data_IF_885791914686
#
_entry.id   IF_885791914686
#
_cell.length_a   1.000
_cell.length_b   1.000
_cell.length_c   1.000
_cell.angle_alpha   90.00
_cell.angle_beta   90.00
_cell.angle_gamma   90.00
#
_symmetry.space_group_name_H-M   'P 1'
#
loop_
_entity.id
_entity.type
_entity.pdbx_description
1 polymer ?
#
# COMPACT_ATOMS: atom_id res chain seq x y z
N UNK A 1 -11.95 11.30 18.96
CA UNK A 1 -10.11 11.21 19.97
C UNK A 1 -8.85 10.11 18.82
N UNK A 2 -8.66 11.28 18.62
CA UNK A 2 -7.44 10.62 17.08
C UNK A 2 -6.42 10.07 18.16
N UNK A 3 -6.05 9.02 17.61
CA UNK A 3 -4.99 7.83 18.45
C UNK A 3 -3.97 9.00 18.50
N UNK A 4 -3.07 8.63 19.87
CA UNK A 4 -1.51 9.34 19.51
C UNK A 4 -0.61 8.31 18.80
N UNK A 5 -0.46 8.48 17.78
CA UNK A 5 0.49 7.98 17.25
C UNK A 5 1.91 8.46 17.59
N UNK A 6 3.11 7.33 18.32
CA UNK A 6 4.27 7.78 18.81
C UNK A 6 5.07 7.08 18.27
N UNK A 7 6.45 7.54 17.94
CA UNK A 7 7.79 7.04 16.96
C UNK A 7 7.08 5.43 17.57
N UNK A 8 7.17 4.61 17.57
CA UNK A 8 7.01 3.28 18.00
C UNK A 8 5.63 2.50 16.59
N UNK A 9 4.75 3.78 16.83
CA UNK A 9 3.81 3.03 16.03
C UNK A 9 4.26 3.19 14.20
N UNK A 10 4.83 4.64 14.35
CA UNK A 10 5.37 5.15 12.93
C UNK A 10 6.74 4.04 12.38
N UNK A 11 7.18 3.82 13.27
CA UNK A 11 8.13 2.58 12.94
C UNK A 11 7.60 1.36 12.22
N UNK A 12 6.69 0.79 13.19
CA UNK A 12 5.93 -0.18 12.80
C UNK A 12 5.04 -0.47 11.27
N UNK A 13 4.68 0.96 11.12
CA UNK A 13 4.09 1.33 10.07
C UNK A 13 4.72 1.24 8.95
N UNK A 14 6.06 2.54 9.24
CA UNK A 14 7.18 2.25 7.62
C UNK A 14 7.75 0.68 7.63
N UNK A 15 7.73 -0.29 8.67
CA UNK A 15 8.31 -1.53 8.18
C UNK A 15 7.53 -2.40 7.49
N UNK A 16 6.17 -2.24 7.71
CA UNK A 16 4.69 -3.08 7.11
C UNK A 16 4.70 -2.02 5.35
N UNK A 17 5.22 -1.30 5.36
CA UNK A 17 5.34 -0.14 3.69
C UNK A 17 6.09 -0.61 3.29
N UNK A 18 7.53 -0.88 3.80
CA UNK A 18 9.00 -1.37 3.19
C UNK A 18 8.44 -2.49 2.42
N UNK A 19 7.87 -4.15 3.78
CA UNK A 19 7.53 -5.19 3.14
C UNK A 19 6.44 -5.26 2.28
N UNK A 20 5.73 -4.41 1.95
CA UNK A 20 4.42 -4.32 1.03
C UNK A 20 4.94 -4.09 -0.51
N UNK A 21 6.08 -2.85 -0.07
CA UNK A 21 6.27 -2.43 -1.66
C UNK A 21 7.57 -3.76 -2.21
N UNK A 22 8.51 -4.95 -1.38
CA UNK A 22 8.96 -5.57 -1.08
C UNK A 22 8.24 -6.61 -2.40
N UNK A 23 6.90 -6.88 -1.64
CA UNK A 23 6.27 -7.59 -2.33
C UNK A 23 5.91 -7.33 -3.52
N UNK A 24 5.35 -5.94 -3.77
CA UNK A 24 5.14 -5.89 -5.16
C UNK A 24 6.01 -5.97 -6.49
N UNK A 25 7.37 -5.92 -5.98
CA UNK A 25 8.78 -6.05 -7.14
C UNK A 25 8.77 -7.09 -7.37
N UNK A 26 8.84 -8.01 -6.12
CA UNK A 26 9.03 -9.81 -6.47
C UNK A 26 7.69 -10.09 -7.04
N UNK A 27 6.63 -10.19 -6.62
CA UNK A 27 5.36 -10.51 -7.12
C UNK A 27 5.18 -10.22 -8.96
N UNK A 28 5.64 -9.35 -9.66
CA UNK A 28 5.37 -8.28 -10.61
C UNK A 28 6.58 -7.97 -11.65
N UNK A 29 7.74 -8.64 -10.81
CA UNK A 29 9.17 -8.35 -11.46
C UNK A 29 9.51 -6.94 -11.86
N UNK A 30 8.88 -5.94 -11.08
CA UNK A 30 9.30 -4.70 -11.40
C UNK A 30 10.28 -4.09 -10.00
N UNK A 31 10.94 -2.95 -10.63
CA UNK A 31 11.68 -2.39 -10.13
C UNK A 31 11.59 -2.04 -8.56
N UNK A 32 12.47 -2.02 -7.18
CA UNK A 32 12.16 -1.30 -6.16
C UNK A 32 11.65 0.34 -6.16
N UNK A 33 11.82 0.69 -7.19
CA UNK A 33 11.66 2.18 -7.63
C UNK A 33 10.08 2.25 -8.24
N UNK A 34 9.96 1.43 -9.39
CA UNK A 34 8.59 1.14 -9.42
C UNK A 34 7.62 1.08 -8.89
N UNK A 35 7.56 -0.13 -7.75
CA UNK A 35 7.09 -1.03 -6.71
C UNK A 35 6.84 1.16 -5.76
N UNK A 36 7.53 1.26 -5.44
CA UNK A 36 7.48 2.56 -4.33
C UNK A 36 6.85 3.75 -4.94
N UNK A 37 6.73 3.51 -6.55
CA UNK A 37 5.74 4.69 -6.97
C UNK A 37 4.37 4.26 -7.02
N UNK A 38 4.29 2.78 -7.39
CA UNK A 38 3.07 2.29 -6.98
C UNK A 38 2.58 2.43 -5.77
N UNK A 39 2.97 2.69 -5.10
CA UNK A 39 2.75 1.92 -3.30
C UNK A 39 2.24 3.70 -2.82
N UNK A 40 2.92 4.80 -3.45
CA UNK A 40 2.84 5.70 -3.19
C UNK A 40 2.12 6.76 -3.67
N UNK A 41 1.35 6.00 -4.65
CA UNK A 41 0.26 6.31 -5.55
C UNK A 41 -1.00 5.89 -5.53
N UNK A 42 -1.28 5.15 -4.50
CA UNK A 42 -2.27 3.85 -4.32
C UNK A 42 -3.03 4.88 -3.17
N UNK A 43 -4.77 4.96 -3.40
CA UNK A 43 -5.76 4.78 -2.89
C UNK A 43 -5.50 4.54 -1.47
N UNK A 44 -4.99 3.44 -1.82
CA UNK A 44 -5.45 1.93 -0.50
C UNK A 44 -4.50 2.93 1.13
N UNK A 45 -3.21 3.66 0.67
CA UNK A 45 -1.88 4.73 1.39
C UNK A 45 -3.00 4.97 2.68
N UNK A 46 -3.84 6.13 2.49
CA UNK A 46 -4.52 6.63 3.63
C UNK A 46 -5.16 5.52 4.51
N UNK A 47 -5.83 4.89 3.51
CA UNK A 47 -6.92 3.46 4.50
C UNK A 47 -5.56 2.98 5.19
N UNK A 48 -4.53 2.90 4.80
CA UNK A 48 -3.52 1.87 5.34
C UNK A 48 -3.37 2.64 7.01
N UNK A 49 -2.97 3.93 6.63
CA UNK A 49 -2.20 4.83 7.72
C UNK A 49 -3.72 5.39 8.59
N UNK A 50 -4.73 5.38 8.60
CA UNK A 50 -6.04 5.20 9.48
C UNK A 50 -6.03 3.87 9.64
N UNK A 51 -5.94 3.07 9.58
CA UNK A 51 -5.77 1.38 9.86
C UNK A 51 -8.09 0.98 9.61
N UNK A 52 -8.01 2.03 8.48
CA UNK A 52 -9.57 1.53 7.95
C UNK A 52 -9.95 0.19 7.35
N UNK A 53 -11.06 -0.81 8.28
CA UNK A 53 -11.27 -1.98 7.64
C UNK A 53 -10.52 -2.98 8.15
N UNK A 54 -9.25 -3.09 9.25
CA UNK A 54 -8.54 -3.68 9.53
C UNK A 54 -7.25 -3.84 8.53
N UNK A 55 -7.28 -2.96 7.29
CA UNK A 55 -5.98 -3.43 6.57
C UNK A 55 -4.69 -3.66 7.03
N UNK A 56 -4.58 -2.66 7.94
CA UNK A 56 -3.18 -3.34 8.77
C UNK A 56 -2.88 -4.77 9.23
N UNK A 57 -4.09 -4.98 9.81
CA UNK A 57 -3.80 -6.56 10.04
C UNK A 57 -3.58 -7.49 8.65
N UNK A 58 -4.33 -6.94 8.00
CA UNK A 58 -3.70 -7.56 6.27
C UNK A 58 -2.49 -7.99 6.14
N UNK A 59 -2.38 -9.14 5.71
CA UNK A 59 -1.08 -9.60 4.92
C UNK A 59 -0.58 -8.96 3.97
N UNK A 60 1.11 -8.80 4.04
CA UNK A 60 1.36 -7.76 3.10
C UNK A 60 1.32 -7.87 1.67
N UNK A 61 1.21 -9.39 1.13
CA UNK A 61 1.15 -9.79 -0.40
C UNK A 61 -0.39 -9.83 -0.35
N UNK A 62 -1.21 -9.81 0.87
CA UNK A 62 -2.68 -9.51 0.17
C UNK A 62 -2.71 -7.61 -0.64
N UNK A 63 -1.88 -6.73 0.01
CA UNK A 63 -2.07 -5.42 0.26
C UNK A 63 -1.47 -5.09 -1.01
N UNK A 64 -0.07 -5.78 -1.06
CA UNK A 64 0.07 -5.73 -2.52
C UNK A 64 -0.16 -6.06 -3.82
N UNK A 65 -1.04 -7.20 -3.62
CA UNK A 65 -2.10 -7.54 -4.78
C UNK A 65 -3.16 -6.41 -4.89
N UNK A 66 -3.86 -5.85 -3.93
CA UNK A 66 -4.68 -5.11 -4.04
C UNK A 66 -4.02 -3.94 -4.82
N UNK A 67 -3.01 -3.26 -4.30
CA UNK A 67 -2.77 -2.03 -4.88
C UNK A 67 -2.02 -2.31 -6.21
N UNK A 68 -1.48 -3.68 -6.53
CA UNK A 68 -1.52 -3.24 -7.92
C UNK A 68 -2.35 -3.70 -8.97
N UNK A 69 -3.78 -3.84 -8.54
CA UNK A 69 -4.88 -4.02 -9.02
C UNK A 69 -5.35 -2.75 -9.61
N UNK A 70 -5.33 -1.82 -8.69
CA UNK A 70 -5.60 -0.45 -8.86
C UNK A 70 -5.11 -0.33 -10.02
N UNK A 71 -3.53 0.13 -10.15
CA UNK A 71 -2.82 0.60 -11.51
C UNK A 71 -3.28 0.10 -12.92
N UNK A 72 -3.92 -1.66 -12.58
CA UNK A 72 -4.66 -1.64 -14.33
C UNK A 72 -6.21 -1.01 -14.37
N UNK A 73 -6.77 -0.59 -13.23
CA UNK A 73 -8.07 -0.22 -12.77
C UNK A 73 -7.62 1.71 -13.28
N UNK A 74 -6.96 1.87 -13.69
CA UNK A 74 -6.54 3.51 -13.64
C UNK A 74 -7.00 3.51 -15.35
N UNK A 75 -7.27 3.03 -16.44
CA UNK A 75 -7.16 2.57 -17.53
C UNK A 75 -8.27 2.86 -17.89
N UNK A 76 -9.63 2.50 -17.02
CA UNK A 76 -10.87 2.71 -17.33
C UNK A 76 -11.97 3.74 -16.06
N UNK A 77 -12.13 4.69 -17.27
CA UNK A 77 -12.50 5.60 -16.69
C UNK A 77 -12.26 7.12 -17.42
N UNK A 78 -12.70 7.17 -18.63
CA UNK A 78 -12.76 8.59 -19.43
C UNK A 78 -13.60 7.47 -20.62
N UNK A 79 -15.28 7.59 -20.50
CA UNK A 79 -16.18 6.84 -21.58
C UNK A 79 -17.53 7.76 -21.57
N UNK A 80 -17.83 8.58 -21.17
CA UNK A 80 -18.85 9.46 -21.08
C UNK A 80 -18.91 10.71 -21.49
#
# INVERSE_FOLDING_TARGET
MTPIHDEAYHAILEAKYARIINEISQMHSVSLEDAMDIFYNSPLLPLLEEGVADLHCRSDKYLAEEIWREQGQQGQGTGT
#
